data_IF_702122941044
#
_entry.id   IF_702122941044
#
_cell.length_a   1.000
_cell.length_b   1.000
_cell.length_c   1.000
_cell.angle_alpha   90.00
_cell.angle_beta   90.00
_cell.angle_gamma   90.00
#
_symmetry.space_group_name_H-M   'P 1'
#
loop_
_entity.id
_entity.type
_entity.pdbx_description
1 polymer ?
#
# COMPACT_ATOMS: atom_id res chain seq x y z
N UNK A 1 1.60 -4.09 -19.90
CA UNK A 1 1.78 -5.89 -19.69
C UNK A 1 0.87 -5.91 -18.16
N UNK A 2 -0.23 -6.78 -18.00
CA UNK A 2 -0.42 -6.64 -16.48
C UNK A 2 -0.39 -7.65 -16.12
N UNK A 3 -0.59 -8.40 -15.03
CA UNK A 3 0.34 -9.66 -14.09
C UNK A 3 -0.82 -10.08 -12.84
N UNK A 4 -1.77 -10.72 -12.66
CA UNK A 4 -2.70 -11.39 -11.53
C UNK A 4 -1.85 -10.65 -10.02
N UNK A 5 -2.26 -9.98 -9.43
CA UNK A 5 -2.11 -9.36 -8.22
C UNK A 5 -2.00 -11.19 -7.13
N UNK A 6 -0.21 -10.94 -6.56
CA UNK A 6 0.16 -12.46 -6.02
C UNK A 6 -1.22 -12.24 -4.62
N UNK A 7 -1.10 -13.25 -4.28
CA UNK A 7 -2.25 -13.80 -2.90
C UNK A 7 -0.43 -13.80 -1.46
N UNK A 8 -0.96 -13.93 -0.77
CA UNK A 8 -0.21 -14.35 0.89
C UNK A 8 0.79 -13.06 0.71
N UNK A 9 0.67 -12.10 0.80
CA UNK A 9 1.21 -10.96 1.69
C UNK A 9 0.90 -11.56 3.20
N UNK A 10 2.44 -11.29 3.54
CA UNK A 10 3.01 -11.55 4.92
C UNK A 10 2.01 -10.86 5.96
N UNK A 11 1.94 -10.60 7.24
CA UNK A 11 0.50 -10.37 8.02
C UNK A 11 1.95 -9.62 8.99
N UNK A 12 1.07 -8.29 9.56
CA UNK A 12 1.71 -8.01 10.38
C UNK A 12 0.74 -7.69 11.47
N UNK A 13 0.78 -7.92 13.07
CA UNK A 13 -1.01 -7.56 13.64
C UNK A 13 -1.91 -7.98 13.52
N UNK A 14 -2.51 -7.15 12.23
CA UNK A 14 -3.70 -7.69 11.89
C UNK A 14 -3.56 -8.80 10.43
N UNK A 15 -4.28 -9.59 10.30
CA UNK A 15 -3.95 -10.66 9.46
C UNK A 15 -4.86 -9.84 8.25
N UNK A 16 -4.00 -9.25 7.32
CA UNK A 16 -4.82 -9.09 5.80
C UNK A 16 -5.23 -10.10 5.11
N UNK A 17 -6.73 -9.99 4.86
CA UNK A 17 -7.19 -10.54 3.48
C UNK A 17 -6.38 -10.88 2.33
N UNK A 18 -6.81 -11.94 2.28
CA UNK A 18 -6.10 -12.70 0.54
C UNK A 18 -6.52 -11.93 -0.14
N UNK A 19 -5.78 -11.74 -1.46
CA UNK A 19 -5.75 -10.98 -2.36
C UNK A 19 -7.22 -10.91 -3.20
N UNK A 20 -7.23 -12.38 -2.96
CA UNK A 20 -8.49 -12.55 -3.97
C UNK A 20 -10.05 -12.52 -3.00
N UNK A 21 -9.81 -12.33 -1.74
CA UNK A 21 -10.91 -12.25 -1.66
C UNK A 21 -11.12 -10.35 -1.11
N UNK A 22 -10.41 -9.93 -1.90
CA UNK A 22 -10.56 -8.59 -2.36
C UNK A 22 -10.76 -8.30 -3.85
N UNK A 23 -11.09 -9.17 -4.33
CA UNK A 23 -11.87 -9.38 -6.05
C UNK A 23 -13.21 -8.87 -6.05
N UNK A 24 -13.43 -7.63 -6.72
CA UNK A 24 -14.52 -6.99 -6.55
C UNK A 24 -14.00 -5.40 -6.23
N UNK A 25 -12.70 -5.22 -5.46
CA UNK A 25 -12.30 -3.92 -5.00
C UNK A 25 -11.46 -3.48 -6.03
N UNK A 26 -10.86 -2.10 -5.99
CA UNK A 26 -9.89 -1.61 -6.81
C UNK A 26 -9.13 -1.76 -5.48
N UNK A 27 -7.30 -2.14 -5.66
CA UNK A 27 -6.79 -2.07 -4.44
C UNK A 27 -5.43 -0.99 -4.79
N UNK A 28 -5.61 -0.28 -3.68
CA UNK A 28 -4.09 -0.04 -3.74
C UNK A 28 -3.10 -0.51 -2.82
N UNK A 29 -1.99 -0.83 -3.73
CA UNK A 29 -0.96 -1.48 -2.78
C UNK A 29 0.95 -0.23 -2.04
N UNK A 30 0.60 0.29 -1.59
CA UNK A 30 1.21 1.21 -0.93
C UNK A 30 2.58 0.74 -0.62
N UNK A 31 3.28 0.18 -0.84
CA UNK A 31 4.90 -0.64 0.05
C UNK A 31 6.04 0.87 0.08
N UNK A 32 6.06 0.86 1.91
CA UNK A 32 6.72 2.08 2.33
C UNK A 32 7.46 1.20 3.08
N UNK A 33 8.54 2.55 3.76
CA UNK A 33 9.16 2.36 4.97
C UNK A 33 9.45 3.18 5.71
N UNK A 34 9.81 2.85 7.54
CA UNK A 34 9.46 3.88 8.24
C UNK A 34 10.18 4.81 8.22
N UNK A 35 11.35 4.48 7.43
CA UNK A 35 12.88 5.83 7.28
C UNK A 35 12.75 6.83 6.11
N UNK A 36 11.18 6.25 5.47
CA UNK A 36 11.30 6.93 3.90
C UNK A 36 10.49 8.22 4.23
N UNK A 37 11.10 9.81 3.55
CA UNK A 37 10.39 10.73 4.15
C UNK A 37 9.24 11.27 2.93
N UNK A 38 9.51 10.86 1.59
CA UNK A 38 8.45 10.44 0.43
C UNK A 38 7.35 9.40 1.00
N UNK A 39 7.49 8.84 1.70
CA UNK A 39 6.47 7.96 1.89
C UNK A 39 5.13 8.87 2.91
N UNK A 40 5.97 9.25 3.57
CA UNK A 40 5.53 10.72 4.69
C UNK A 40 4.50 11.51 3.66
N UNK A 41 5.35 11.55 2.30
CA UNK A 41 4.52 12.71 1.61
C UNK A 41 3.06 11.81 0.93
N UNK A 42 3.33 11.05 0.58
CA UNK A 42 2.85 9.70 -0.55
C UNK A 42 1.33 9.81 0.78
N UNK A 43 1.45 9.60 1.86
CA UNK A 43 0.93 8.85 2.68
C UNK A 43 -0.95 9.81 2.76
N UNK A 44 -0.56 11.18 3.18
CA UNK A 44 -1.89 12.03 3.20
C UNK A 44 -2.62 11.65 1.94
N UNK A 45 -2.18 11.71 0.72
CA UNK A 45 -2.38 11.99 -1.01
C UNK A 45 -3.37 10.50 -0.83
N UNK A 46 -2.77 9.42 -0.45
CA UNK A 46 -3.04 7.93 -0.56
C UNK A 46 -4.56 7.95 0.33
N UNK A 47 -4.25 8.96 1.34
CA UNK A 47 -5.88 8.61 2.62
C UNK A 47 -6.61 9.79 1.65
N UNK A 48 -6.71 10.89 1.42
CA UNK A 48 -7.18 11.50 0.49
C UNK A 48 -8.44 10.84 -0.12
N UNK A 49 -7.45 10.09 -1.20
CA UNK A 49 -8.03 9.15 -2.18
C UNK A 49 -9.17 8.16 -1.68
N UNK A 50 -8.32 7.37 -0.28
CA UNK A 50 -9.46 6.15 -0.15
C UNK A 50 -10.64 6.89 0.83
N UNK A 51 -10.50 7.95 1.35
CA UNK A 51 -11.73 8.81 1.93
C UNK A 51 -12.61 8.77 0.75
N UNK A 52 -12.32 9.19 -0.45
CA UNK A 52 -13.22 10.08 -1.67
C UNK A 52 -13.83 8.45 -2.11
N UNK A 53 -12.89 7.55 -2.66
CA UNK A 53 -13.35 6.54 -3.11
C UNK A 53 -14.01 5.03 -2.82
N UNK A 54 -13.46 4.82 -1.00
CA UNK A 54 -13.51 4.17 -0.37
C UNK A 54 -15.27 3.39 -0.29
N UNK A 55 -16.26 4.28 -0.21
CA UNK A 55 -17.41 3.76 -0.74
C UNK A 55 -17.49 3.55 -1.84
N UNK A 56 -17.06 3.51 -2.75
CA UNK A 56 -17.51 3.15 -4.08
C UNK A 56 -16.87 1.66 -4.66
N UNK A 57 -15.44 1.27 -3.45
CA UNK A 57 -15.25 -0.06 -4.02
C UNK A 57 -13.17 0.56 -3.63
N UNK A 58 -12.81 1.48 -3.46
CA UNK A 58 -11.36 1.21 -3.51
C UNK A 58 -11.35 1.12 -1.65
N UNK A 59 -9.83 0.16 -1.76
CA UNK A 59 -8.85 -0.22 -0.50
C UNK A 59 -7.88 0.16 -0.54
N UNK A 60 -6.94 -0.49 0.35
CA UNK A 60 -5.47 -0.12 0.20
C UNK A 60 -4.91 -0.87 1.07
N UNK A 61 -3.73 -1.63 0.83
CA UNK A 61 -2.84 -2.51 1.68
C UNK A 61 -1.43 -1.53 1.85
N UNK A 62 -1.24 -1.73 3.12
CA UNK A 62 0.46 -0.68 3.44
C UNK A 62 1.55 -1.71 3.76
N UNK A 63 2.03 -2.55 2.72
CA UNK A 63 3.22 -3.40 2.76
C UNK A 63 4.05 -3.19 3.01
N UNK A 64 5.08 -3.13 4.40
CA UNK A 64 6.28 -3.05 4.28
C UNK A 64 6.96 -3.88 5.10
N UNK A 65 8.34 -3.93 5.13
CA UNK A 65 9.25 -4.93 6.16
C UNK A 65 10.29 -4.09 7.15
N UNK A 66 10.76 -5.07 7.95
CA UNK A 66 11.74 -4.40 8.82
C UNK A 66 12.78 -4.58 8.39
N UNK A 67 14.09 -3.68 8.66
CA UNK A 67 15.19 -3.07 8.79
C UNK A 67 16.15 -3.19 9.24
N UNK A 68 15.91 -3.54 10.55
CA UNK A 68 16.91 -4.12 11.57
C UNK A 68 17.14 -2.70 12.45
N UNK A 69 16.60 -1.92 12.04
CA UNK A 69 16.65 -0.45 12.92
C UNK A 69 15.85 0.67 12.96
N UNK A 70 15.61 1.53 14.06
CA UNK A 70 14.38 2.59 14.43
C UNK A 70 15.17 3.85 14.01
N UNK A 71 14.27 4.72 14.61
CA UNK A 71 14.76 6.39 14.57
C UNK A 71 16.61 6.54 14.37
N UNK A 72 17.16 7.49 13.74
CA UNK A 72 17.86 7.21 13.75
C UNK A 72 19.35 5.89 13.35
N UNK A 73 18.88 5.38 13.05
CA UNK A 73 19.42 4.07 12.68
C UNK A 73 19.68 3.47 13.53
N UNK A 74 19.14 3.53 14.80
CA UNK A 74 19.26 2.64 16.14
C UNK A 74 19.26 1.12 15.80
N UNK A 75 19.92 0.41 15.96
CA UNK A 75 19.54 -1.13 16.14
C UNK A 75 18.45 -1.24 16.79
N UNK A 76 17.70 -2.35 16.68
CA UNK A 76 16.82 -2.78 17.09
C UNK A 76 16.19 -4.41 17.06
N UNK A 77 15.56 -4.84 17.94
CA UNK A 77 15.10 -6.29 18.12
C UNK A 77 14.06 -6.19 16.74
N UNK A 78 13.57 -7.10 16.57
CA UNK A 78 12.49 -7.03 15.53
C UNK A 78 11.19 -6.90 16.35
N UNK A 79 10.92 -7.59 17.24
CA UNK A 79 9.52 -6.76 18.39
C UNK A 79 9.71 -5.18 18.34
N UNK A 80 10.86 -4.45 18.99
CA UNK A 80 10.93 -2.89 19.14
C UNK A 80 10.79 -2.27 17.63
N UNK A 81 11.43 -2.92 16.77
CA UNK A 81 11.26 -2.19 15.47
C UNK A 81 9.68 -2.23 14.85
N UNK A 82 9.06 -3.45 15.08
CA UNK A 82 7.67 -3.80 14.67
C UNK A 82 6.97 -2.34 15.21
N UNK A 83 7.18 -2.30 16.90
CA UNK A 83 6.40 -1.05 17.22
C UNK A 83 6.32 -0.17 16.83
N UNK A 84 7.85 0.22 16.43
CA UNK A 84 8.35 1.80 15.85
C UNK A 84 7.37 1.58 14.71
N UNK A 85 7.44 0.48 13.16
CA UNK A 85 6.78 0.99 12.43
C UNK A 85 4.89 1.32 12.88
N UNK A 86 4.60 0.48 13.60
CA UNK A 86 3.41 0.68 14.03
C UNK A 86 3.21 1.89 14.40
N UNK A 87 4.39 2.49 15.30
CA UNK A 87 4.12 4.45 15.62
C UNK A 87 4.11 4.90 14.70
N UNK A 88 5.07 4.92 13.43
CA UNK A 88 4.97 5.58 12.40
C UNK A 88 3.84 5.71 11.58
N UNK A 89 2.92 4.51 11.50
CA UNK A 89 1.89 4.41 10.60
C UNK A 89 1.05 5.41 11.18
N UNK A 90 0.84 5.62 12.50
CA UNK A 90 -0.51 5.96 13.01
C UNK A 90 0.25 7.69 13.01
N UNK A 91 1.12 8.16 13.44
CA UNK A 91 1.72 9.62 13.28
C UNK A 91 2.00 10.09 12.28
N UNK A 92 2.47 9.18 10.93
CA UNK A 92 2.51 9.87 10.13
C UNK A 92 1.65 9.54 9.10
N UNK A 93 0.50 8.63 9.01
CA UNK A 93 -0.39 7.91 8.05
C UNK A 93 -1.07 7.89 8.50
N UNK A 94 -1.96 8.92 9.28
CA UNK A 94 -3.16 8.66 10.28
C UNK A 94 -4.18 8.69 9.43
N UNK A 95 -4.51 9.33 8.68
CA UNK A 95 -5.56 8.54 7.85
C UNK A 95 -5.91 7.04 6.84
N UNK A 96 -4.36 6.06 7.24
CA UNK A 96 -4.49 5.17 6.56
C UNK A 96 -4.42 4.06 7.92
N UNK A 97 -4.38 4.42 9.11
CA UNK A 97 -3.96 3.87 10.55
C UNK A 97 -4.26 2.73 10.56
N UNK A 98 -6.07 2.40 10.14
CA UNK A 98 -6.55 1.53 9.98
C UNK A 98 -6.52 -0.01 9.17
N UNK A 99 -5.64 0.85 7.92
CA UNK A 99 -5.59 0.00 6.91
C UNK A 99 -4.47 -0.94 7.12
N UNK A 100 -4.87 -2.53 6.75
CA UNK A 100 -3.71 -3.19 6.72
C UNK A 100 -2.72 -2.77 6.39
N UNK A 101 -1.31 -3.18 7.30
CA UNK A 101 -0.37 -3.12 7.39
C UNK A 101 1.01 -4.49 7.16
N UNK A 102 0.76 -5.21 6.37
CA UNK A 102 1.55 -6.61 6.05
C UNK A 102 2.95 -6.42 6.28
N UNK A 103 3.81 -6.78 7.38
CA UNK A 103 5.21 -7.11 7.48
C UNK A 103 5.74 -8.17 6.74
N UNK A 104 6.43 -8.41 6.15
CA UNK A 104 7.63 -8.97 5.07
C UNK A 104 8.56 -8.43 4.01
N UNK A 105 9.50 -8.74 4.36
CA UNK A 105 10.74 -8.46 2.97
C UNK A 105 9.88 -9.37 1.64
N UNK A 106 9.12 -10.48 1.93
CA UNK A 106 8.88 -11.42 0.61
C UNK A 106 7.71 -10.91 0.41
N UNK A 107 6.89 -9.75 0.61
CA UNK A 107 6.06 -9.49 -0.27
C UNK A 107 6.99 -8.15 -1.49
N UNK A 108 7.49 -7.56 -0.80
CA UNK A 108 8.49 -6.44 -1.32
C UNK A 108 8.98 -7.33 -2.53
N UNK A 109 10.00 -8.00 -2.88
CA UNK A 109 10.62 -9.39 -3.57
C UNK A 109 9.44 -9.50 -4.19
N UNK A 110 8.72 -9.88 -4.19
CA UNK A 110 6.89 -10.57 -4.96
C UNK A 110 6.98 -9.40 -5.64
N UNK A 111 7.29 -8.59 -5.38
CA UNK A 111 6.38 -6.94 -6.48
C UNK A 111 7.40 -6.54 -7.10
N UNK A 112 8.85 -6.95 -6.75
CA UNK A 112 10.05 -6.60 -7.54
C UNK A 112 10.30 -5.33 -6.52
N UNK A 113 9.56 -4.99 -5.58
CA UNK A 113 10.13 -3.72 -4.88
C UNK A 113 11.57 -3.09 -4.55
N UNK A 114 12.21 -2.28 -5.13
CA UNK A 114 13.91 -1.94 -4.41
C UNK A 114 13.21 -0.78 -4.57
N UNK A 115 12.62 0.38 -4.44
CA UNK A 115 12.40 1.62 -4.02
C UNK A 115 11.09 1.93 -3.55
N UNK A 116 11.21 2.81 -2.38
CA UNK A 116 9.99 3.44 -1.29
C UNK A 116 9.74 4.93 -1.55
N UNK A 117 8.44 5.54 -1.71
CA UNK A 117 7.00 4.35 -2.00
C UNK A 117 7.25 3.54 -3.47
N UNK A 118 6.45 2.63 -3.43
CA UNK A 118 6.10 1.85 -4.92
C UNK A 118 4.75 1.51 -4.58
N UNK A 119 4.11 2.18 -5.79
CA UNK A 119 2.36 1.86 -5.70
C UNK A 119 2.00 1.18 -6.63
N UNK A 120 1.50 0.29 -6.58
CA UNK A 120 0.55 -0.51 -7.49
C UNK A 120 -0.77 -0.66 -7.25
N UNK A 121 -1.48 -0.28 -8.48
CA UNK A 121 -3.12 -0.22 -8.34
C UNK A 121 -3.69 -1.66 -9.53
N UNK A 122 -4.50 -2.60 -8.77
CA UNK A 122 -5.04 -3.62 -8.94
C UNK A 122 -6.56 -3.00 -8.93
N UNK A 123 -6.94 -3.72 -10.19
CA UNK A 123 -8.09 -3.61 -10.66
C UNK A 123 -9.43 -4.50 -9.90
N UNK A 124 -10.62 -4.35 -10.20
CA UNK A 124 -11.41 -5.02 -10.09
C UNK A 124 -11.72 -6.79 -10.25
N UNK A 125 -10.73 -7.09 -10.82
CA UNK A 125 -10.85 -7.82 -11.50
C UNK A 125 -8.97 -8.73 -11.18
N UNK A 126 -8.31 -8.10 -9.86
CA UNK A 126 -7.33 -8.19 -9.78
C UNK A 126 -6.05 -8.40 -10.45
N UNK A 127 -5.89 -7.50 -11.67
CA UNK A 127 -4.88 -7.45 -12.81
C UNK A 127 -4.36 -6.07 -11.88
N UNK A 128 -3.12 -6.51 -12.37
CA UNK A 128 -2.45 -5.15 -11.99
C UNK A 128 -2.04 -3.96 -13.27
N UNK A 129 -2.66 -2.69 -12.76
CA UNK A 129 -2.79 -1.74 -14.06
C UNK A 129 -2.10 -0.84 -13.81
N UNK A 130 -1.55 -0.46 -13.24
CA UNK A 130 0.08 0.86 -12.62
C UNK A 130 0.84 -0.02 -11.27
N UNK A 131 2.03 0.00 -12.31
CA UNK A 131 3.20 0.06 -11.15
C UNK A 131 4.17 0.93 -11.15
N UNK A 132 4.62 1.74 -9.97
CA UNK A 132 5.39 3.02 -10.32
C UNK A 132 6.20 3.02 -9.31
N UNK A 133 7.06 2.78 -9.08
CA UNK A 133 8.26 3.51 -8.14
C UNK A 133 8.55 4.73 -8.04
N UNK A 134 8.52 4.92 -6.88
CA UNK A 134 8.43 7.10 -6.18
C UNK A 134 6.94 7.35 -6.16
N UNK A 135 7.01 8.80 -5.66
CA UNK A 135 5.70 9.62 -5.35
C UNK A 135 5.01 9.81 -6.55
N UNK A 136 3.66 9.83 -6.42
CA UNK A 136 2.54 10.33 -7.52
C UNK A 136 2.16 11.31 -6.66
N UNK A 137 1.51 12.25 -7.48
CA UNK A 137 1.03 13.36 -7.35
C UNK A 137 -0.41 12.94 -7.03
N UNK A 138 -1.35 13.75 -5.94
CA UNK A 138 -2.96 13.53 -6.24
C UNK A 138 -3.38 13.73 -7.85
N UNK A 139 -3.11 14.99 -8.49
CA UNK A 139 -3.91 15.35 -9.63
C UNK A 139 -3.13 13.96 -10.72
N UNK A 140 -1.79 13.53 -10.80
CA UNK A 140 -1.75 12.16 -11.58
C UNK A 140 -2.49 10.75 -11.16
N UNK A 141 -2.57 10.52 -9.62
CA UNK A 141 -2.90 9.58 -9.36
C UNK A 141 -4.34 9.06 -9.61
N UNK A 142 -5.22 10.59 -9.12
CA UNK A 142 -7.08 10.42 -9.15
C UNK A 142 -7.47 10.00 -10.54
N UNK A 143 -7.26 10.95 -11.27
CA UNK A 143 -7.79 10.44 -12.52
C UNK A 143 -7.84 8.66 -12.65
N UNK A 144 -6.39 8.37 -12.04
CA UNK A 144 -5.97 6.73 -12.63
C UNK A 144 -7.40 5.63 -11.85
N UNK A 145 -7.20 6.17 -10.29
CA UNK A 145 -8.03 5.29 -9.07
C UNK A 145 -9.19 5.47 -9.94
N UNK A 146 -9.93 6.97 -10.51
CA UNK A 146 -11.51 7.01 -10.64
C UNK A 146 -11.78 5.88 -11.62
N UNK A 147 -10.87 6.09 -13.16
CA UNK A 147 -10.92 5.06 -14.34
C UNK A 147 -11.04 4.16 -13.98
N UNK A 148 -10.80 3.49 -12.73
CA UNK A 148 -10.66 1.66 -12.47
C UNK A 148 -12.29 1.71 -11.18
N UNK A 149 -11.92 2.56 -10.63
CA UNK A 149 -13.48 2.42 -9.59
C UNK A 149 -14.51 2.94 -10.24
N UNK A 150 -14.68 4.03 -11.02
CA UNK A 150 -15.78 4.11 -11.79
C UNK A 150 -16.06 3.70 -13.18
N UNK A 151 -15.21 3.47 -14.08
CA UNK A 151 -15.25 3.51 -15.39
C UNK A 151 -15.10 2.25 -15.36
N UNK A 152 -15.06 1.00 -14.92
CA UNK A 152 -14.74 -0.48 -14.98
C UNK A 152 -15.82 -1.28 -15.51
N UNK A 153 -16.58 -0.21 -15.39
CA UNK A 153 -18.26 -0.79 -15.95
C UNK A 153 -17.64 -1.00 -17.73
N UNK A 154 -17.49 -0.52 -18.29
CA UNK A 154 -17.24 -0.47 -19.74
C UNK A 154 -16.62 -1.40 -20.47
N UNK A 155 -17.22 -1.61 -20.42
CA UNK A 155 -16.74 -2.08 -20.99
C UNK A 155 -16.73 -1.97 -21.91
N UNK A 156 -16.66 -2.47 -22.22
CA UNK A 156 -17.10 -2.01 -23.03
C UNK A 156 -16.42 -2.30 -23.11
#
# INVERSE_FOLDING_TARGET
MTRPARRGLGTYRDRPPPLGALKGKVVILFFWAHWCSDCKIQGPILARLLAKYGPQGLTLLAPTQRYGYVAGGRSATASDEARYIDQVRRTSYGGLAEQSAPLSAGNLRRYGVNTTPTLVLVDREGVVRLYHPGRMTEEALDPLVRGLVVGATSNE
#
